data_IF_337099844537
#
_entry.id   IF_337099844537
#
_cell.length_a   1.000
_cell.length_b   1.000
_cell.length_c   1.000
_cell.angle_alpha   90.00
_cell.angle_beta   90.00
_cell.angle_gamma   90.00
#
_symmetry.space_group_name_H-M   'P 1'
#
loop_
_entity.id
_entity.type
_entity.pdbx_description
1 polymer ?
#
# COMPACT_ATOMS: atom_id res chain seq x y z
N UNK A 1 4.53 -2.29 -41.77
CA UNK A 1 4.58 -2.13 -40.71
C UNK A 1 6.09 -1.82 -40.48
N UNK A 2 6.84 -1.03 -40.30
CA UNK A 2 8.22 -0.84 -39.99
C UNK A 2 8.41 -0.60 -38.46
N UNK A 3 9.17 -2.07 -38.20
CA UNK A 3 9.51 -2.21 -36.34
C UNK A 3 10.09 -1.22 -36.03
N UNK A 4 10.14 0.13 -35.80
CA UNK A 4 10.47 1.13 -34.24
C UNK A 4 11.22 0.40 -34.02
N UNK A 5 12.88 0.23 -33.91
CA UNK A 5 13.31 -0.07 -32.62
C UNK A 5 13.69 0.58 -31.86
N UNK A 6 13.25 0.05 -30.67
CA UNK A 6 13.04 0.70 -29.13
C UNK A 6 14.45 1.44 -28.93
N UNK A 7 14.26 2.39 -28.32
CA UNK A 7 14.98 3.41 -27.51
C UNK A 7 15.77 2.78 -26.54
N UNK A 8 17.23 2.46 -26.45
CA UNK A 8 17.57 1.47 -25.54
C UNK A 8 17.75 2.13 -23.99
N UNK A 9 17.85 3.68 -24.29
CA UNK A 9 18.29 3.86 -22.92
C UNK A 9 16.92 3.78 -21.92
N UNK A 10 15.73 4.67 -23.10
CA UNK A 10 14.34 4.31 -22.48
C UNK A 10 14.10 3.12 -21.65
N UNK A 11 14.46 1.86 -22.54
CA UNK A 11 14.14 0.90 -22.03
C UNK A 11 15.10 0.22 -20.56
N UNK A 12 16.23 0.17 -21.10
CA UNK A 12 17.04 0.39 -19.29
C UNK A 12 16.34 0.94 -18.62
N UNK A 13 16.20 2.33 -18.75
CA UNK A 13 15.80 3.31 -17.45
C UNK A 13 14.20 2.47 -16.86
N UNK A 14 13.36 1.95 -17.54
CA UNK A 14 12.12 1.25 -17.47
C UNK A 14 12.60 -0.10 -16.67
N UNK A 15 13.81 -0.52 -17.03
CA UNK A 15 13.61 -1.68 -16.52
C UNK A 15 15.04 -1.62 -15.15
N UNK A 16 15.84 -0.67 -14.57
CA UNK A 16 16.14 0.23 -13.81
C UNK A 16 15.09 0.22 -12.47
N UNK A 17 13.80 0.83 -12.83
CA UNK A 17 12.81 1.06 -12.46
C UNK A 17 11.80 -0.15 -11.79
N UNK A 18 11.91 -1.16 -12.41
CA UNK A 18 11.19 -2.46 -11.88
C UNK A 18 12.09 -3.17 -11.41
N UNK A 19 13.40 -2.91 -11.38
CA UNK A 19 14.52 -3.32 -10.44
C UNK A 19 14.54 -3.17 -8.79
N UNK A 20 14.10 -1.42 -8.99
CA UNK A 20 14.12 -0.79 -7.73
C UNK A 20 12.72 -1.35 -7.03
N UNK A 21 12.19 -1.35 -7.52
CA UNK A 21 10.35 -1.87 -7.55
C UNK A 21 10.47 -3.20 -6.62
N UNK A 22 11.09 -4.00 -7.09
CA UNK A 22 11.58 -4.99 -6.63
C UNK A 22 12.57 -5.31 -4.79
N UNK A 23 13.31 -4.50 -5.07
CA UNK A 23 14.50 -4.23 -4.11
C UNK A 23 13.41 -3.44 -2.75
N UNK A 24 12.39 -2.99 -2.98
CA UNK A 24 11.67 -2.19 -2.46
C UNK A 24 12.23 -1.13 -0.90
N UNK A 25 12.08 -1.28 0.18
CA UNK A 25 13.03 -0.72 0.81
C UNK A 25 14.51 -0.36 0.95
N UNK A 26 14.72 -1.57 0.59
CA UNK A 26 16.41 -1.90 1.35
C UNK A 26 16.79 -1.04 -0.39
N UNK A 27 16.56 -1.39 -1.54
CA UNK A 27 16.50 -0.46 -2.66
C UNK A 27 18.32 -1.38 -3.14
N UNK A 28 18.64 -0.36 -4.23
CA UNK A 28 20.52 -1.61 -5.16
C UNK A 28 21.19 -0.45 -4.43
N UNK A 29 22.39 -1.56 -5.00
CA UNK A 29 23.91 -0.37 -5.25
C UNK A 29 23.78 -0.13 -6.62
N UNK A 30 25.00 0.66 -6.91
CA UNK A 30 24.62 1.21 -8.23
C UNK A 30 25.33 0.04 -8.86
N UNK A 31 26.35 -0.73 -8.41
CA UNK A 31 27.14 -1.82 -8.65
C UNK A 31 26.29 -3.33 -8.95
N UNK A 32 24.98 -3.11 -7.42
CA UNK A 32 24.10 -4.50 -8.22
C UNK A 32 23.41 -4.21 -9.11
N UNK A 33 22.82 -3.28 -9.70
CA UNK A 33 22.12 -2.84 -11.04
C UNK A 33 22.59 -2.64 -11.95
N UNK A 34 24.11 -2.46 -12.16
CA UNK A 34 25.09 -2.80 -13.52
C UNK A 34 25.32 -4.20 -13.51
N UNK A 35 24.91 -5.00 -12.49
CA UNK A 35 25.53 -6.21 -12.33
C UNK A 35 24.10 -7.81 -13.01
N UNK A 36 23.19 -6.97 -12.75
CA UNK A 36 21.41 -7.68 -12.39
C UNK A 36 21.41 -7.26 -14.09
N UNK A 37 21.49 -6.07 -14.90
CA UNK A 37 21.55 -5.60 -15.91
C UNK A 37 22.18 -6.26 -17.00
N UNK A 38 23.38 -6.34 -17.06
CA UNK A 38 24.65 -6.71 -18.17
C UNK A 38 25.08 -5.49 -18.58
N UNK A 39 24.82 -4.50 -17.59
CA UNK A 39 25.66 -2.86 -18.47
C UNK A 39 26.63 -2.56 -17.52
N UNK A 40 27.64 -1.29 -18.26
CA UNK A 40 28.55 -0.88 -17.76
C UNK A 40 28.13 0.00 -16.24
N UNK A 41 28.94 0.03 -15.39
CA UNK A 41 28.61 0.94 -13.82
C UNK A 41 28.46 2.75 -14.35
N UNK A 42 29.36 3.10 -15.21
CA UNK A 42 28.78 4.22 -16.18
C UNK A 42 27.60 4.81 -16.54
N UNK A 43 26.68 3.64 -17.53
CA UNK A 43 25.81 3.58 -17.85
C UNK A 43 24.61 3.74 -17.00
N UNK A 44 24.82 2.79 -16.06
CA UNK A 44 24.17 2.48 -14.89
C UNK A 44 24.08 3.69 -14.26
N UNK A 45 24.86 4.41 -14.00
CA UNK A 45 25.01 5.81 -12.96
C UNK A 45 24.57 6.90 -14.09
N UNK A 46 24.72 7.12 -15.46
CA UNK A 46 24.00 8.14 -15.99
C UNK A 46 22.47 7.99 -15.97
N UNK A 47 22.16 6.26 -16.43
CA UNK A 47 20.25 6.57 -16.14
C UNK A 47 19.73 6.79 -14.76
N UNK A 48 20.31 6.50 -13.70
CA UNK A 48 20.33 6.61 -12.26
C UNK A 48 20.16 7.79 -12.10
N UNK A 49 21.28 8.84 -12.69
CA UNK A 49 21.13 10.31 -11.96
C UNK A 49 20.12 10.80 -12.83
N UNK A 50 19.66 10.65 -14.45
CA UNK A 50 18.55 11.19 -14.67
C UNK A 50 17.11 10.39 -14.43
N UNK A 51 17.15 9.39 -14.33
CA UNK A 51 15.70 8.78 -13.13
C UNK A 51 15.75 9.73 -11.66
N UNK A 52 16.74 9.89 -10.75
CA UNK A 52 16.76 11.10 -9.99
C UNK A 52 15.90 12.27 -10.33
N UNK A 53 17.15 12.85 -11.17
CA UNK A 53 16.51 14.75 -11.52
C UNK A 53 15.17 14.38 -12.19
N UNK A 54 14.22 13.32 -12.39
CA UNK A 54 13.29 12.82 -12.88
C UNK A 54 12.45 13.02 -11.75
N UNK A 55 12.64 12.56 -10.43
CA UNK A 55 12.05 12.19 -9.43
C UNK A 55 11.59 10.68 -8.96
N UNK A 56 11.90 9.68 -10.66
CA UNK A 56 11.69 8.27 -10.54
C UNK A 56 12.50 7.27 -9.72
N UNK A 57 14.05 7.58 -9.15
CA UNK A 57 14.16 7.20 -8.09
C UNK A 57 14.81 8.47 -6.92
N UNK A 58 15.24 7.70 -5.87
CA UNK A 58 16.11 8.54 -4.65
C UNK A 58 17.27 7.92 -4.41
N UNK A 59 18.44 8.30 -4.11
CA UNK A 59 19.45 7.73 -3.36
C UNK A 59 19.38 8.28 -1.95
N UNK A 60 19.70 6.79 -1.11
CA UNK A 60 19.30 6.86 0.25
C UNK A 60 20.86 6.03 0.99
N UNK A 61 20.72 5.91 2.17
CA UNK A 61 22.11 6.54 3.05
C UNK A 61 22.84 4.50 1.96
N UNK A 62 24.01 5.30 2.32
CA UNK A 62 25.07 3.90 1.73
C UNK A 62 25.12 3.55 0.39
N UNK A 63 24.24 4.91 0.22
CA UNK A 63 25.32 4.75 -1.82
C UNK A 63 24.11 4.03 -2.75
N UNK A 64 22.56 3.69 -1.50
CA UNK A 64 21.70 2.18 -2.44
C UNK A 64 20.60 3.58 -3.15
N UNK A 65 20.29 3.07 -3.97
CA UNK A 65 18.81 3.67 -4.95
C UNK A 65 17.84 3.09 -4.86
N UNK A 66 16.59 3.76 -4.46
CA UNK A 66 15.27 3.00 -4.80
C UNK A 66 14.11 3.91 -5.45
N UNK A 67 13.02 3.24 -5.09
CA UNK A 67 11.88 4.09 -6.14
C UNK A 67 11.70 5.34 -5.56
N UNK A 68 11.74 6.88 -6.29
CA UNK A 68 11.27 8.01 -6.13
C UNK A 68 9.90 8.29 -5.59
N UNK A 69 9.16 9.27 -4.89
CA UNK A 69 8.35 9.47 -5.04
C UNK A 69 7.20 9.34 -6.25
N UNK A 70 8.00 9.89 -7.44
CA UNK A 70 7.26 10.45 -8.96
C UNK A 70 6.69 8.91 -9.36
N UNK A 71 7.73 7.88 -9.28
CA UNK A 71 7.04 6.37 -9.51
C UNK A 71 5.51 6.08 -8.56
N UNK A 72 5.80 6.47 -7.54
CA UNK A 72 4.76 6.45 -6.64
C UNK A 72 3.50 6.63 -6.72
N UNK A 73 3.77 8.60 -7.09
CA UNK A 73 2.96 8.84 -8.14
C UNK A 73 1.81 8.76 -8.71
N UNK A 74 2.85 7.41 -10.14
CA UNK A 74 2.22 7.01 -11.39
C UNK A 74 1.29 6.18 -10.94
N UNK A 75 1.65 5.44 -10.27
CA UNK A 75 1.02 4.48 -9.62
C UNK A 75 -0.54 4.88 -9.18
N UNK A 76 -0.19 6.07 -8.27
CA UNK A 76 -1.12 6.25 -7.75
C UNK A 76 -2.05 7.03 -8.87
N UNK A 77 -1.85 7.82 -9.58
CA UNK A 77 -1.96 7.75 -10.92
C UNK A 77 -3.03 7.18 -11.57
N UNK A 78 -2.67 5.74 -12.04
CA UNK A 78 -3.42 5.20 -12.62
C UNK A 78 -4.39 4.65 -12.23
N UNK A 79 -4.55 4.28 -10.33
CA UNK A 79 -5.60 4.04 -9.62
C UNK A 79 -6.97 4.83 -9.96
N UNK A 80 -6.54 6.24 -9.54
CA UNK A 80 -7.43 7.20 -9.57
C UNK A 80 -6.81 8.66 -10.03
N UNK A 81 -7.76 9.12 -10.84
CA UNK A 81 -7.37 10.54 -11.66
C UNK A 81 -7.29 11.61 -10.34
N UNK A 82 -6.72 12.75 -10.37
CA UNK A 82 -6.42 13.92 -9.52
C UNK A 82 -8.17 13.97 -8.59
N UNK A 83 -8.75 14.44 -9.15
CA UNK A 83 -10.23 14.70 -8.52
C UNK A 83 -10.22 13.65 -7.66
N UNK A 84 -10.37 12.43 -8.28
CA UNK A 84 -10.92 11.51 -7.17
C UNK A 84 -10.23 11.28 -6.26
N UNK A 85 -8.62 11.56 -6.47
CA UNK A 85 -7.88 11.20 -5.29
C UNK A 85 -7.57 12.79 -4.16
N UNK A 86 -8.29 13.32 -4.53
CA UNK A 86 -8.42 14.73 -3.79
C UNK A 86 -9.50 14.44 -2.79
N UNK A 87 -11.01 14.12 -3.47
CA UNK A 87 -11.97 13.46 -2.97
C UNK A 87 -11.83 12.72 -1.55
N UNK A 88 -10.89 11.13 -1.93
CA UNK A 88 -10.58 10.50 -1.19
C UNK A 88 -9.80 10.62 0.22
N UNK A 89 -8.75 11.78 -0.42
CA UNK A 89 -8.29 12.29 1.08
C UNK A 89 -8.79 13.05 1.58
N UNK A 90 -10.24 13.95 1.44
CA UNK A 90 -10.78 14.47 1.99
C UNK A 90 -11.77 13.54 3.02
N UNK A 91 -11.74 12.42 2.45
CA UNK A 91 -12.88 11.97 2.99
C UNK A 91 -12.12 11.16 4.95
N UNK A 92 -10.89 10.85 4.18
CA UNK A 92 -9.95 10.10 5.50
C UNK A 92 -9.50 11.32 6.05
N UNK A 93 -9.70 12.39 5.90
CA UNK A 93 -9.36 13.40 6.28
C UNK A 93 -10.42 14.01 7.67
N UNK A 94 -11.48 13.64 7.44
CA UNK A 94 -12.43 14.07 7.98
C UNK A 94 -13.06 12.79 8.98
N UNK A 95 -12.86 11.49 8.33
CA UNK A 95 -12.68 10.30 9.58
C UNK A 95 -11.56 10.46 10.41
N UNK A 96 -10.29 10.74 9.92
CA UNK A 96 -9.33 10.71 10.82
C UNK A 96 -9.91 12.07 12.22
N UNK A 97 -10.18 13.10 11.66
CA UNK A 97 -11.10 14.06 12.67
C UNK A 97 -11.98 13.36 13.46
N UNK A 98 -12.73 13.17 13.41
CA UNK A 98 -14.22 12.44 13.96
C UNK A 98 -13.38 11.73 14.52
N UNK A 99 -12.48 10.57 13.63
CA UNK A 99 -11.92 9.73 15.74
C UNK A 99 -10.94 10.29 16.56
N UNK A 100 -10.43 11.37 16.19
CA UNK A 100 -9.45 11.71 16.74
C UNK A 100 -7.93 10.87 16.18
N UNK A 101 -7.86 10.08 15.83
CA UNK A 101 -6.78 9.00 15.42
C UNK A 101 -6.45 9.33 13.99
N UNK A 102 -4.99 8.26 13.79
CA UNK A 102 -4.51 8.01 12.30
C UNK A 102 -5.74 7.25 11.86
N UNK A 103 -5.81 7.51 10.31
CA UNK A 103 -6.39 6.93 9.49
C UNK A 103 -5.86 6.44 7.80
N UNK A 104 -6.09 5.11 7.09
CA UNK A 104 -5.15 5.01 6.03
C UNK A 104 -6.29 3.97 5.30
N UNK A 105 -6.35 4.78 3.94
CA UNK A 105 -6.67 4.07 2.78
C UNK A 105 -6.08 3.38 1.92
N UNK A 106 -6.32 2.14 1.80
CA UNK A 106 -5.33 1.60 0.71
C UNK A 106 -5.78 0.61 0.34
N UNK A 107 -5.54 0.47 -1.33
CA UNK A 107 -5.66 -0.58 -2.53
C UNK A 107 -4.68 -1.66 -2.60
N UNK A 108 -5.36 -2.84 -3.39
CA UNK A 108 -4.72 -3.66 -3.95
C UNK A 108 -4.39 -3.58 -4.98
N UNK A 109 -3.19 -3.79 -5.89
CA UNK A 109 -2.60 -3.61 -7.16
C UNK A 109 -1.33 -4.79 -6.95
N UNK A 110 -1.87 -5.20 -8.21
CA UNK A 110 -0.80 -6.09 -8.58
C UNK A 110 -0.14 -6.94 -7.51
N UNK A 111 -0.94 -7.82 -6.23
CA UNK A 111 -0.45 -8.34 -5.54
C UNK A 111 -0.19 -7.72 -4.12
N UNK A 112 0.13 -6.15 -4.41
CA UNK A 112 1.45 -5.42 -3.48
C UNK A 112 -0.29 -4.15 -2.46
N UNK A 113 -0.17 -3.86 -1.25
CA UNK A 113 -0.46 -2.93 -0.02
C UNK A 113 -0.07 -1.44 -1.13
N UNK A 114 -0.92 -0.60 -1.33
CA UNK A 114 -1.06 0.38 -2.03
C UNK A 114 -2.01 1.74 -1.49
N UNK A 115 -0.89 2.44 -0.68
CA UNK A 115 -1.40 3.64 0.30
C UNK A 115 -1.85 4.56 -0.44
N UNK A 116 -3.31 4.86 -0.78
CA UNK A 116 -4.33 6.04 -1.53
C UNK A 116 -3.96 7.42 -0.84
N UNK A 117 -4.64 7.16 0.36
CA UNK A 117 -4.47 8.71 1.29
C UNK A 117 -4.16 8.03 2.70
N UNK A 118 -3.73 8.65 3.44
CA UNK A 118 -3.98 8.71 4.97
C UNK A 118 -4.23 10.53 5.81
N UNK A 119 -4.54 10.26 6.70
CA UNK A 119 -4.81 11.64 7.73
C UNK A 119 -4.93 11.03 9.46
N UNK A 120 -3.98 12.27 9.89
CA UNK A 120 -3.55 11.74 11.61
C UNK A 120 -4.64 12.52 11.99
N UNK A 121 -5.50 12.46 13.37
CA UNK A 121 -6.23 12.62 13.94
C UNK A 121 -5.74 14.15 15.07
N UNK A 122 -6.11 15.13 15.90
CA UNK A 122 -5.61 15.84 15.93
C UNK A 122 -4.92 15.70 17.52
N UNK A 123 -4.88 14.35 18.05
CA UNK A 123 -4.56 13.94 19.52
C UNK A 123 -3.13 14.35 19.78
N UNK A 124 -2.69 14.74 20.88
CA UNK A 124 -1.24 15.30 21.32
C UNK A 124 -0.27 13.59 20.97
N UNK A 125 -0.59 12.59 21.33
CA UNK A 125 -0.03 11.17 21.53
C UNK A 125 -1.25 10.79 19.71
N UNK A 126 0.17 9.90 18.57
CA UNK A 126 -0.58 9.89 17.63
C UNK A 126 0.78 8.75 16.79
N UNK A 127 -0.50 7.90 16.46
CA UNK A 127 0.35 6.64 15.37
C UNK A 127 0.90 7.61 14.45
N UNK A 128 2.06 7.46 13.95
CA UNK A 128 2.93 7.83 12.90
C UNK A 128 2.37 6.93 11.67
N UNK A 129 1.54 6.80 10.93
CA UNK A 129 1.40 5.88 9.97
C UNK A 129 2.50 5.91 8.89
N UNK A 130 3.21 6.88 8.62
CA UNK A 130 4.27 6.90 7.42
C UNK A 130 5.38 6.48 7.68
N UNK A 131 6.04 6.42 9.53
CA UNK A 131 6.80 5.71 10.08
C UNK A 131 6.79 4.28 9.88
N UNK A 132 6.02 4.21 10.53
CA UNK A 132 5.42 2.51 9.91
C UNK A 132 5.20 1.71 8.49
N UNK A 133 4.81 2.58 8.01
CA UNK A 133 5.24 2.09 6.18
C UNK A 133 6.34 2.26 5.84
N UNK A 134 7.36 3.46 6.39
CA UNK A 134 8.47 3.33 6.23
C UNK A 134 9.46 1.87 6.88
N UNK A 135 9.23 1.37 7.60
CA UNK A 135 9.28 -0.02 8.18
C UNK A 135 9.39 -1.20 7.83
N UNK A 136 8.60 -0.97 6.96
CA UNK A 136 8.25 -2.67 5.46
C UNK A 136 8.35 -3.80 5.94
N UNK A 137 7.65 -3.71 6.88
CA UNK A 137 6.72 -4.62 7.66
C UNK A 137 5.95 -5.93 7.00
N UNK A 138 6.34 -5.14 5.60
CA UNK A 138 5.67 -6.29 4.85
C UNK A 138 3.69 -6.34 4.68
N UNK A 139 3.09 -7.04 3.74
CA UNK A 139 1.70 -6.91 3.30
C UNK A 139 1.23 -7.62 4.84
N UNK A 140 0.91 -8.55 5.58
CA UNK A 140 0.55 -9.08 6.58
C UNK A 140 0.85 -8.57 8.00
N UNK A 141 1.85 -7.66 7.93
CA UNK A 141 1.45 -6.94 9.01
C UNK A 141 0.55 -5.98 9.56
N UNK A 142 0.04 -5.21 8.45
CA UNK A 142 -1.12 -4.35 8.18
C UNK A 142 -2.51 -5.08 8.01
N UNK A 143 -3.20 -4.52 9.20
CA UNK A 143 -4.59 -4.83 9.21
C UNK A 143 -5.28 -4.38 8.24
N UNK A 144 -5.42 -3.61 6.94
CA UNK A 144 -5.54 -3.28 5.69
C UNK A 144 -5.24 -4.42 4.57
N UNK A 145 -3.52 -5.12 4.86
CA UNK A 145 -3.25 -5.99 4.19
C UNK A 145 -4.14 -7.33 4.00
N UNK A 146 -4.22 -7.49 5.22
CA UNK A 146 -5.29 -8.60 5.63
C UNK A 146 -6.81 -8.57 5.18
N UNK A 147 -7.22 -7.55 5.19
CA UNK A 147 -8.45 -6.74 4.75
C UNK A 147 -8.78 -7.26 3.37
N UNK A 148 -7.66 -6.73 2.37
CA UNK A 148 -7.55 -6.80 1.17
C UNK A 148 -7.19 -8.22 0.75
N UNK A 149 -6.46 -9.14 1.18
CA UNK A 149 -6.19 -10.27 1.09
C UNK A 149 -7.98 -10.92 1.01
N UNK A 150 -8.49 -10.87 2.41
CA UNK A 150 -9.62 -11.71 2.61
C UNK A 150 -10.74 -11.25 1.61
N UNK A 151 -11.02 -10.37 0.31
CA UNK A 151 -11.91 -9.84 -0.27
C UNK A 151 -11.36 -9.39 -1.40
N UNK A 152 -9.73 -9.99 -2.05
CA UNK A 152 -8.99 -10.58 -3.25
C UNK A 152 -9.56 -11.64 -4.00
N UNK A 153 -9.07 -11.56 -5.50
CA UNK A 153 -9.62 -12.78 -6.22
C UNK A 153 -8.76 -13.96 -6.07
N UNK A 154 -8.75 -15.07 -5.99
CA UNK A 154 -8.27 -16.31 -5.94
C UNK A 154 -6.17 -15.71 -6.70
N UNK A 155 -6.25 -15.18 -8.01
CA UNK A 155 -4.78 -14.85 -8.68
C UNK A 155 -4.71 -13.57 -8.09
N UNK A 156 -5.59 -12.40 -7.69
CA UNK A 156 -4.60 -11.86 -6.56
C UNK A 156 -3.68 -12.16 -5.39
N UNK A 157 -4.36 -13.48 -4.67
CA UNK A 157 -4.08 -13.92 -3.19
C UNK A 157 -2.56 -14.54 -3.69
N UNK A 158 -2.38 -15.52 -4.81
CA UNK A 158 -1.35 -15.99 -5.34
C UNK A 158 -0.09 -14.75 -5.57
N UNK A 159 -1.00 -13.71 -6.36
CA UNK A 159 0.20 -12.66 -6.49
C UNK A 159 1.01 -12.13 -5.24
N UNK A 160 -0.07 -11.67 -4.21
CA UNK A 160 0.80 -11.53 -2.70
C UNK A 160 1.46 -12.45 -2.01
N UNK A 161 1.49 -13.95 -2.73
CA UNK A 161 1.88 -14.72 -1.82
C UNK A 161 3.10 -15.15 -2.60
N UNK A 162 3.17 -14.70 -3.87
CA UNK A 162 4.45 -14.83 -4.74
C UNK A 162 5.38 -13.80 -3.95
N UNK A 163 4.75 -12.21 -3.91
CA UNK A 163 5.65 -11.32 -3.36
C UNK A 163 6.07 -10.83 -1.67
N UNK A 164 5.27 -11.47 -0.78
CA UNK A 164 5.38 -11.40 0.55
C UNK A 164 5.26 -12.69 1.12
N UNK A 165 4.92 -13.59 0.45
CA UNK A 165 5.12 -15.22 1.04
C UNK A 165 3.91 -15.23 1.86
N UNK A 166 4.01 -16.59 2.86
CA UNK A 166 3.30 -16.87 3.84
C UNK A 166 3.14 -15.78 5.39
N UNK A 167 2.27 -15.47 5.49
CA UNK A 167 2.30 -14.31 7.05
C UNK A 167 2.93 -14.58 8.17
N UNK A 168 3.32 -15.90 8.63
CA UNK A 168 4.43 -16.33 9.13
C UNK A 168 4.73 -15.24 10.51
N UNK A 169 5.63 -15.04 10.87
CA UNK A 169 5.01 -14.35 12.29
C UNK A 169 4.93 -13.01 12.28
N UNK A 170 4.77 -12.35 11.24
CA UNK A 170 3.73 -11.35 10.82
C UNK A 170 2.05 -11.73 11.13
N UNK A 171 1.57 -12.61 11.15
CA UNK A 171 0.39 -12.98 11.70
C UNK A 171 -0.06 -13.99 12.13
N UNK A 172 0.40 -14.09 13.41
CA UNK A 172 -0.33 -15.42 14.33
C UNK A 172 0.48 -16.57 14.01
N UNK A 173 1.48 -16.90 13.55
CA UNK A 173 2.57 -17.72 13.02
C UNK A 173 1.57 -18.67 12.02
N UNK A 174 1.08 -17.96 11.34
CA UNK A 174 0.38 -18.57 9.79
C UNK A 174 1.88 -19.10 8.84
N UNK A 175 1.71 -20.27 8.42
CA UNK A 175 2.80 -21.15 7.87
C UNK A 175 2.79 -21.94 7.30
N UNK A 176 1.36 -22.23 6.90
CA UNK A 176 0.41 -22.86 5.41
C UNK A 176 -0.82 -21.98 5.14
N UNK A 177 -0.98 -22.70 3.81
CA UNK A 177 -2.13 -22.03 3.15
C UNK A 177 -3.48 -22.65 3.55
N UNK A 178 -3.73 -23.53 4.58
CA UNK A 178 -4.79 -24.08 4.64
C UNK A 178 -5.19 -23.06 6.25
N UNK A 179 -4.28 -23.03 6.98
CA UNK A 179 -4.81 -21.70 8.07
C UNK A 179 -4.65 -20.33 7.32
N UNK A 180 -3.80 -19.62 6.46
CA UNK A 180 -3.96 -18.47 5.75
C UNK A 180 -5.62 -18.43 5.27
N UNK A 181 -6.32 -19.77 4.49
CA UNK A 181 -7.12 -20.19 3.77
C UNK A 181 -8.52 -19.30 5.27
N UNK A 182 -8.34 -20.42 5.95
CA UNK A 182 -8.81 -19.98 7.74
C UNK A 182 -9.07 -19.08 8.47
N UNK A 183 -7.44 -18.30 8.25
CA UNK A 183 -7.73 -16.79 9.22
C UNK A 183 -8.74 -15.65 8.04
N UNK A 184 -8.38 -16.07 6.55
CA UNK A 184 -8.83 -14.48 5.43
C UNK A 184 -10.72 -15.73 5.62
N UNK A 185 -11.24 -16.72 5.45
CA UNK A 185 -12.51 -16.47 6.01
C UNK A 185 -12.80 -16.00 7.31
N UNK A 186 -12.70 -16.22 8.21
CA UNK A 186 -12.77 -15.44 9.64
C UNK A 186 -12.97 -14.12 9.55
N UNK A 187 -11.70 -12.87 8.93
CA UNK A 187 -12.06 -12.11 8.36
C UNK A 187 -13.24 -12.15 7.97
N UNK A 188 -13.46 -12.03 6.40
CA UNK A 188 -14.73 -12.21 5.91
C UNK A 188 -16.11 -12.24 6.46
N UNK A 189 -16.08 -13.38 7.36
CA UNK A 189 -17.37 -13.21 8.19
C UNK A 189 -17.50 -12.21 9.85
N UNK A 190 -16.38 -11.70 9.97
CA UNK A 190 -16.72 -10.80 10.98
C UNK A 190 -16.88 -9.35 10.38
N UNK A 191 -16.05 -9.35 9.24
CA UNK A 191 -16.52 -8.32 8.54
C UNK A 191 -14.86 -6.73 8.98
N UNK A 192 -13.99 -7.78 9.08
CA UNK A 192 -13.34 -6.71 9.08
C UNK A 192 -11.89 -7.34 9.90
N UNK A 193 -10.81 -6.80 9.85
CA UNK A 193 -9.13 -7.19 10.80
C UNK A 193 -9.15 -5.85 11.83
N UNK A 194 -8.43 -7.08 12.75
CA UNK A 194 -8.02 -6.15 14.09
C UNK A 194 -6.37 -6.21 13.99
N UNK A 195 -5.96 -5.89 15.18
CA UNK A 195 -4.56 -6.33 15.43
C UNK A 195 -4.25 -4.90 17.04
N UNK A 196 -3.60 -5.74 17.80
CA UNK A 196 -2.47 -5.12 18.89
C UNK A 196 -1.37 -5.41 18.96
N UNK A 197 -0.70 -4.43 18.54
CA UNK A 197 1.37 -5.01 18.24
C UNK A 197 1.74 -3.82 18.61
N UNK A 198 3.07 -3.89 19.16
CA UNK A 198 3.65 -2.74 19.25
C UNK A 198 2.92 -1.46 20.13
N UNK A 199 2.12 -1.41 21.34
CA UNK A 199 1.50 -0.60 21.68
C UNK A 199 0.59 0.28 20.86
N UNK A 200 0.49 -0.47 19.24
CA UNK A 200 -0.47 0.27 18.70
C UNK A 200 -2.12 -0.94 18.59
N UNK A 201 -3.08 -0.16 18.41
CA UNK A 201 -4.25 -1.04 17.94
C UNK A 201 -4.68 -0.63 16.51
N UNK A 202 -4.82 -1.36 16.00
CA UNK A 202 -5.47 -1.31 14.80
C UNK A 202 -6.71 -1.99 14.07
N UNK A 203 -7.79 -1.16 13.64
CA UNK A 203 -8.99 -1.85 12.49
C UNK A 203 -8.61 -1.45 11.55
N UNK A 204 -9.52 -2.48 10.52
CA UNK A 204 -9.66 -1.90 9.65
C UNK A 204 -10.96 -2.75 8.56
N UNK A 205 -11.67 -2.07 8.10
CA UNK A 205 -12.96 -2.97 7.03
C UNK A 205 -12.83 -2.61 5.34
N UNK A 206 -13.47 -3.54 5.08
CA UNK A 206 -13.32 -3.38 4.02
C UNK A 206 -13.87 -2.42 2.98
N UNK A 207 -13.77 -2.02 1.67
CA UNK A 207 -14.00 -0.54 0.59
C UNK A 207 -14.58 -1.44 -0.13
N UNK A 208 -15.53 -1.96 -0.97
CA UNK A 208 -16.47 -2.72 -1.96
C UNK A 208 -16.49 -1.75 -2.94
N UNK A 209 -15.71 -0.75 -4.02
CA UNK A 209 -16.35 0.00 -5.10
C UNK A 209 -17.19 -1.49 -6.02
N UNK A 210 -18.10 -0.75 -6.76
CA UNK A 210 -18.59 -1.47 -8.32
C UNK A 210 -17.38 -1.43 -8.79
N UNK A 211 -16.92 -2.43 -9.51
CA UNK A 211 -15.63 -2.48 -10.69
C UNK A 211 -14.49 -3.32 -10.57
N UNK A 212 -13.18 -3.01 -10.85
CA UNK A 212 -12.16 -3.62 -10.66
C UNK A 212 -10.92 -3.23 -8.86
N UNK A 213 -11.63 -2.32 -8.24
CA UNK A 213 -11.63 -1.67 -7.48
C UNK A 213 -11.44 -2.61 -5.60
N UNK A 214 -10.68 -3.14 -5.25
CA UNK A 214 -10.35 -3.30 -3.38
C UNK A 214 -9.66 -2.95 -2.90
N UNK A 215 -10.27 -1.65 -2.11
CA UNK A 215 -9.87 -1.16 -0.95
C UNK A 215 -9.72 -1.54 0.45
N UNK A 216 -8.99 -1.16 1.29
CA UNK A 216 -9.42 -1.42 2.54
C UNK A 216 -9.54 0.22 3.60
N UNK A 217 -10.24 0.61 4.62
CA UNK A 217 -9.68 1.59 5.30
C UNK A 217 -9.94 1.10 6.61
N UNK A 218 -8.57 1.71 7.64
CA UNK A 218 -8.08 1.43 9.14
C UNK A 218 -7.73 2.58 9.50
N UNK A 219 -8.19 2.37 11.16
CA UNK A 219 -7.38 3.39 11.96
C UNK A 219 -6.59 3.06 12.90
N UNK A 220 -5.60 3.74 13.01
CA UNK A 220 -4.54 3.51 14.03
C UNK A 220 -4.48 4.15 15.06
N UNK A 221 -4.66 3.17 16.56
CA UNK A 221 -4.67 4.18 17.77
C UNK A 221 -3.55 3.16 18.64
N UNK A 222 -3.37 5.24 19.77
CA UNK A 222 -2.72 3.47 20.87
C UNK A 222 -3.00 2.54 21.20
N UNK A 223 -2.69 1.52 21.95
CA UNK A 223 -3.47 0.74 22.30
C UNK A 223 -4.31 0.64 23.64
N UNK A 224 -3.49 1.33 24.72
CA UNK A 224 -4.17 1.69 25.78
C UNK A 224 -5.73 2.86 25.16
N UNK A 225 -5.99 3.43 24.56
CA UNK A 225 -7.50 3.97 24.21
C UNK A 225 -8.23 2.79 23.58
N UNK A 226 -7.99 1.52 23.06
CA UNK A 226 -8.76 0.29 22.36
C UNK A 226 -9.65 0.00 23.94
N UNK A 227 -10.55 0.28 24.29
CA UNK A 227 -11.46 -0.20 24.86
C UNK A 227 -12.58 -0.93 24.20
N UNK A 228 -13.66 -1.74 24.13
CA UNK A 228 -15.01 -2.28 23.84
C UNK A 228 -15.90 -1.33 22.88
N UNK A 229 -15.90 -0.16 23.71
CA UNK A 229 -16.72 0.88 23.58
C UNK A 229 -15.93 1.75 22.25
N UNK A 230 -14.71 1.65 22.34
CA UNK A 230 -14.10 2.88 21.44
C UNK A 230 -14.00 1.65 20.24
N UNK A 231 -14.09 0.36 20.50
CA UNK A 231 -14.02 -0.30 19.12
C UNK A 231 -15.09 -0.44 18.57
N UNK A 232 -16.16 -0.45 18.89
CA UNK A 232 -17.56 -0.34 18.00
C UNK A 232 -17.58 0.84 17.72
N UNK A 233 -17.58 1.93 18.10
CA UNK A 233 -17.28 3.38 17.77
C UNK A 233 -15.97 3.77 16.54
N UNK A 234 -15.08 3.11 16.00
CA UNK A 234 -14.21 2.83 15.52
C UNK A 234 -14.77 2.05 14.27
N UNK A 235 -15.53 0.68 14.57
CA UNK A 235 -16.05 0.15 13.39
C UNK A 235 -17.11 0.75 12.65
N UNK A 236 -17.94 1.18 13.20
CA UNK A 236 -19.30 2.04 13.26
C UNK A 236 -18.80 2.93 12.22
N UNK A 237 -18.24 4.17 12.36
CA UNK A 237 -17.32 4.98 11.70
C UNK A 237 -16.35 4.81 10.20
N UNK A 238 -15.91 3.59 10.58
CA UNK A 238 -15.28 2.88 9.38
C UNK A 238 -15.99 2.35 8.65
N UNK A 239 -16.94 1.96 8.54
CA UNK A 239 -18.10 0.96 8.02
C UNK A 239 -18.89 2.10 7.15
N UNK A 240 -19.18 3.38 7.69
CA UNK A 240 -19.70 4.50 7.63
C UNK A 240 -19.31 5.37 6.53
N UNK A 241 -17.59 5.24 6.39
CA UNK A 241 -16.37 5.74 5.80
C UNK A 241 -16.61 4.78 4.45
N UNK A 242 -16.63 3.72 4.59
CA UNK A 242 -16.36 3.01 3.46
C UNK A 242 -17.40 3.06 2.67
N UNK A 243 -18.65 2.97 2.87
CA UNK A 243 -19.77 3.72 1.91
C UNK A 243 -19.69 4.58 1.43
N UNK A 244 -19.39 5.61 1.84
CA UNK A 244 -19.46 6.99 1.11
C UNK A 244 -18.10 6.93 0.24
N UNK A 245 -16.72 6.27 0.73
CA UNK A 245 -15.91 6.11 -0.28
C UNK A 245 -16.73 5.01 -1.58
N UNK A 246 -17.09 4.09 -1.09
CA UNK A 246 -18.23 3.19 -2.53
C UNK A 246 -18.59 4.72 -3.10
N UNK A 247 -19.56 5.09 -2.63
CA UNK A 247 -20.24 5.99 -3.17
C UNK A 247 -19.29 7.01 -4.50
N UNK A 248 -18.72 7.45 -3.75
CA UNK A 248 -17.56 8.49 -4.46
C UNK A 248 -16.96 7.98 -5.52
N UNK A 249 -16.65 6.66 -5.40
CA UNK A 249 -15.96 5.94 -6.79
C UNK A 249 -17.02 5.36 -7.82
N UNK A 250 -18.03 4.73 -7.07
CA UNK A 250 -19.30 5.10 -8.17
C UNK A 250 -19.53 5.75 -9.23
N UNK A 251 -19.67 7.22 -8.50
CA UNK A 251 -19.90 8.43 -9.34
C UNK A 251 -19.32 8.62 -10.32
N UNK A 252 -17.53 8.27 -10.11
CA UNK A 252 -16.31 8.55 -11.02
C UNK A 252 -16.21 7.47 -12.50
N UNK A 253 -16.54 6.27 -11.75
CA UNK A 253 -16.88 5.65 -12.86
C UNK A 253 -18.04 5.91 -13.89
N UNK A 254 -18.90 6.85 -13.71
CA UNK A 254 -20.08 7.68 -14.54
C UNK A 254 -19.95 8.33 -15.43
N UNK A 255 -18.76 8.92 -15.16
CA UNK A 255 -18.20 10.47 -15.36
C UNK A 255 -17.08 10.07 -16.71
N UNK A 256 -17.40 9.64 -18.04
CA UNK A 256 -16.25 9.58 -18.87
C UNK A 256 -15.36 10.97 -18.75
#
# INVERSE_FOLDING_TARGET
MRLVSPVQSLEKGLVILERLAAAGAKGLTLTALAEAMDIKVTTAHNLLKTLRLCGFAEQVDKGRYRLGWKALSLARGRLFGPVIQERLAALVGKLAGELGEAVVLAALSAGRRVVIARASGAGVVRVDTAALDARDEGFWSRVTGRVLASWCEPQELEAILVDSGLPAGAWNGIDSRELLAHRLAEVRADGFAAQTADDIASIAVPVRASGEWLLAVGAYLPAYRLSDETRQRILDALRQSAARIEQCLAHAAETP
#
